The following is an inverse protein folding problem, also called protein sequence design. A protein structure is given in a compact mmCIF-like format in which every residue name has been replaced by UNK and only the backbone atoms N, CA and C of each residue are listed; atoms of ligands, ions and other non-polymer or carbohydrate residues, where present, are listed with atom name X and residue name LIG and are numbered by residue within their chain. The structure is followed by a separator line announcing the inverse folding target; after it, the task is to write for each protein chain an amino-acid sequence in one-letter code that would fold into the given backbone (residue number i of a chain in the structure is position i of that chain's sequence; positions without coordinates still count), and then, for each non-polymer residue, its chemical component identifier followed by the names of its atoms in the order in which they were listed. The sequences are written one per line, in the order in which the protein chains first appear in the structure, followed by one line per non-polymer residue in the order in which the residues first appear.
data_IF_875763834633
#
_entry.id   IF_875763834633
#
_cell.length_a   1.000
_cell.length_b   1.000
_cell.length_c   1.000
_cell.angle_alpha   90.00
_cell.angle_beta   90.00
_cell.angle_gamma   90.00
#
_symmetry.space_group_name_H-M   'P 1'
#
loop_
_entity.id
_entity.type
_entity.pdbx_description
1 polymer ?
#
# COMPACT_ATOMS: atom_id res chain seq x y z
N UNK A 1 -14.15 -25.03 -3.97
CA UNK A 1 -14.05 -24.67 -5.48
C UNK A 1 -12.66 -23.59 -5.26
N UNK A 2 -12.52 -22.41 -5.15
CA UNK A 2 -11.46 -21.36 -5.18
C UNK A 2 -9.99 -22.40 -4.17
N UNK A 3 -10.06 -23.05 -3.55
CA UNK A 3 -8.96 -24.12 -2.79
C UNK A 3 -8.04 -24.84 -3.93
N UNK A 4 -8.57 -25.96 -4.73
CA UNK A 4 -8.55 -26.38 -5.48
C UNK A 4 -8.01 -25.46 -6.99
N UNK A 5 -8.44 -24.45 -7.32
CA UNK A 5 -7.53 -23.57 -8.15
C UNK A 5 -6.47 -22.77 -7.74
N UNK A 6 -6.85 -22.26 -6.32
CA UNK A 6 -5.18 -21.80 -6.07
C UNK A 6 -4.56 -22.01 -5.49
N UNK A 7 -4.35 -23.27 -4.83
CA UNK A 7 -3.26 -24.28 -4.65
C UNK A 7 -2.32 -24.70 -5.91
N UNK A 8 -2.62 -25.05 -7.32
CA UNK A 8 -1.69 -25.53 -8.08
C UNK A 8 -1.34 -23.99 -8.47
N UNK A 9 -1.99 -22.64 -8.50
CA UNK A 9 -1.64 -21.44 -9.14
C UNK A 9 -0.52 -20.73 -8.08
N UNK A 10 -0.53 -21.34 -6.67
CA UNK A 10 0.43 -20.64 -5.93
C UNK A 10 2.12 -20.92 -6.61
N UNK A 11 1.98 -22.26 -6.65
CA UNK A 11 2.98 -23.20 -7.13
C UNK A 11 3.50 -22.36 -8.12
N UNK A 12 3.05 -21.98 -9.30
CA UNK A 12 3.24 -21.49 -10.57
C UNK A 12 3.94 -19.87 -10.27
N UNK A 13 2.66 -19.32 -9.24
CA UNK A 13 3.38 -17.59 -8.96
C UNK A 13 4.50 -18.02 -8.23
N UNK A 14 5.02 -18.68 -7.57
CA UNK A 14 6.29 -19.09 -6.68
C UNK A 14 7.03 -19.08 -7.97
N UNK A 15 7.11 -20.01 -9.09
CA UNK A 15 7.97 -20.20 -10.31
C UNK A 15 8.31 -19.03 -10.67
N UNK A 16 7.37 -18.07 -10.85
CA UNK A 16 7.42 -16.78 -12.04
C UNK A 16 8.58 -15.90 -10.67
N UNK A 17 8.39 -16.28 -9.71
CA UNK A 17 9.12 -15.14 -8.86
C UNK A 17 11.04 -15.93 -8.85
N UNK A 18 11.14 -16.93 -8.79
CA UNK A 18 12.81 -17.45 -9.42
C UNK A 18 13.41 -17.11 -10.48
N UNK A 19 12.71 -16.57 -11.32
CA UNK A 19 13.16 -16.23 -12.42
C UNK A 19 13.99 -14.52 -12.43
N UNK A 20 15.41 -14.99 -12.96
CA UNK A 20 16.16 -13.32 -12.68
C UNK A 20 15.55 -12.34 -13.13
N UNK A 21 15.77 -11.16 -11.65
CA UNK A 21 14.67 -9.83 -11.58
C UNK A 21 15.11 -9.04 -12.89
N UNK A 22 15.91 -9.08 -13.87
CA UNK A 22 16.50 -8.16 -14.53
C UNK A 22 15.29 -8.42 -16.01
N UNK A 23 15.49 -10.63 -16.37
CA UNK A 23 14.24 -10.67 -17.10
C UNK A 23 12.60 -10.42 -16.92
N UNK A 24 12.68 -10.42 -15.44
CA UNK A 24 11.07 -10.28 -14.86
C UNK A 24 10.54 -8.72 -15.11
N UNK A 25 11.57 -7.80 -14.49
CA UNK A 25 11.76 -6.61 -15.02
C UNK A 25 11.03 -5.92 -16.81
N UNK A 26 11.91 -6.88 -17.13
CA UNK A 26 11.61 -6.68 -18.87
C UNK A 26 10.20 -6.88 -19.02
N UNK A 27 10.35 -8.32 -18.85
CA UNK A 27 8.90 -8.98 -19.17
C UNK A 27 7.78 -8.01 -18.83
N UNK A 28 8.10 -7.27 -17.45
CA UNK A 28 6.50 -6.86 -17.07
C UNK A 28 6.79 -5.37 -17.43
N UNK A 29 7.68 -4.79 -18.18
CA UNK A 29 7.79 -3.57 -19.07
C UNK A 29 6.77 -4.10 -20.08
N UNK A 30 7.55 -5.07 -21.00
CA UNK A 30 7.34 -5.17 -22.32
C UNK A 30 5.31 -5.59 -22.02
N UNK A 31 5.10 -6.15 -21.11
CA UNK A 31 3.72 -6.28 -21.04
C UNK A 31 2.93 -5.33 -20.82
N UNK A 32 2.84 -4.75 -19.79
CA UNK A 32 3.03 -3.07 -19.44
C UNK A 32 2.79 -1.87 -20.63
N UNK A 33 3.81 -2.13 -21.53
CA UNK A 33 3.83 -1.23 -22.84
C UNK A 33 2.65 -1.93 -23.82
N UNK A 34 2.70 -2.99 -24.18
CA UNK A 34 1.30 -3.56 -25.21
C UNK A 34 0.21 -3.36 -24.85
N UNK A 35 -0.03 -3.46 -23.41
CA UNK A 35 -1.21 -3.47 -22.34
C UNK A 35 -1.93 -1.82 -22.58
N UNK A 36 -0.85 -0.94 -22.33
CA UNK A 36 -1.10 0.34 -22.39
C UNK A 36 -1.36 0.84 -23.89
N UNK A 37 -0.82 0.07 -24.86
CA UNK A 37 -0.97 0.81 -26.08
C UNK A 37 -2.39 -0.19 -26.72
N UNK A 38 -2.70 -1.06 -26.39
CA UNK A 38 -3.84 -2.43 -26.36
C UNK A 38 -5.40 -1.72 -25.88
N UNK A 39 -4.79 -0.55 -25.02
CA UNK A 39 -6.28 0.00 -24.44
C UNK A 39 -6.87 0.92 -25.17
N UNK A 40 -6.31 1.45 -25.35
CA UNK A 40 -6.78 3.04 -26.73
C UNK A 40 -6.25 3.09 -27.86
N UNK A 41 -5.32 2.42 -28.29
CA UNK A 41 -4.28 2.48 -29.56
C UNK A 41 -3.24 4.05 -29.68
N UNK A 42 -3.42 4.18 -28.35
CA UNK A 42 -2.55 5.56 -28.61
C UNK A 42 -1.48 5.54 -28.26
N UNK A 43 -0.29 6.00 -29.02
CA UNK A 43 1.29 6.55 -28.45
C UNK A 43 1.19 7.43 -27.19
N UNK A 44 0.11 8.33 -27.06
CA UNK A 44 0.38 8.97 -26.18
C UNK A 44 0.70 8.09 -24.80
N UNK A 45 -0.41 6.97 -24.43
CA UNK A 45 -0.70 6.27 -23.39
C UNK A 45 0.74 5.36 -23.13
N UNK A 46 1.96 5.19 -24.13
CA UNK A 46 2.74 4.64 -24.37
C UNK A 46 4.22 5.81 -23.63
N UNK A 47 3.65 6.92 -24.06
CA UNK A 47 4.77 7.51 -23.49
C UNK A 47 4.45 8.19 -22.14
N UNK A 48 3.27 8.00 -21.50
CA UNK A 48 2.68 8.97 -20.35
C UNK A 48 3.49 7.17 -19.22
N UNK A 49 3.18 5.71 -19.86
CA UNK A 49 3.69 5.01 -19.03
C UNK A 49 5.18 4.87 -18.92
N UNK A 50 6.17 5.49 -19.97
CA UNK A 50 7.23 5.41 -19.46
C UNK A 50 7.70 6.82 -18.55
N UNK A 51 7.14 7.57 -19.19
CA UNK A 51 7.25 9.00 -18.23
C UNK A 51 6.55 8.44 -16.82
N UNK A 52 5.41 8.20 -16.42
CA UNK A 52 5.04 7.32 -15.28
C UNK A 52 6.25 6.40 -14.22
N UNK A 53 7.11 5.27 -15.70
CA UNK A 53 7.31 4.31 -14.83
C UNK A 53 9.16 4.89 -14.41
N UNK A 54 9.48 5.86 -15.05
CA UNK A 54 10.91 6.36 -14.95
C UNK A 54 10.45 7.53 -13.59
N UNK A 55 9.61 8.24 -13.55
CA UNK A 55 9.06 8.67 -12.08
C UNK A 55 9.56 7.50 -11.26
N UNK A 56 8.72 6.81 -11.07
CA UNK A 56 8.27 5.88 -9.82
C UNK A 56 9.87 5.29 -9.63
N UNK A 57 10.89 4.50 -11.00
CA UNK A 57 12.16 4.13 -10.77
C UNK A 57 13.08 5.35 -10.06
N UNK A 58 12.93 6.77 -10.20
CA UNK A 58 13.35 7.92 -9.84
C UNK A 58 13.18 7.97 -8.61
N UNK A 59 11.63 7.88 -8.23
CA UNK A 59 11.34 7.57 -6.52
C UNK A 59 12.35 6.70 -5.85
N UNK A 60 12.08 5.57 -6.48
CA UNK A 60 12.98 4.08 -6.00
C UNK A 60 14.19 4.45 -5.61
N UNK A 61 15.03 5.47 -6.03
CA UNK A 61 16.53 6.10 -6.29
C UNK A 61 16.54 6.95 -4.73
N UNK A 62 15.67 7.69 -5.02
CA UNK A 62 15.68 8.91 -3.75
C UNK A 62 14.99 8.17 -2.48
N UNK A 63 14.70 6.51 -2.20
CA UNK A 63 14.19 6.14 -1.13
C UNK A 63 12.34 6.57 -0.82
N UNK A 64 12.22 7.35 -1.79
CA UNK A 64 10.36 7.28 -2.02
C UNK A 64 9.58 6.09 -2.25
N UNK A 65 8.88 5.78 -0.83
CA UNK A 65 8.05 4.65 -1.30
C UNK A 65 6.86 4.47 -2.57
N UNK A 66 7.52 4.17 -3.47
CA UNK A 66 6.11 4.71 -4.45
C UNK A 66 4.52 4.20 -4.02
N UNK A 67 4.56 2.94 -3.56
CA UNK A 67 2.88 2.81 -3.62
C UNK A 67 2.84 3.84 -2.71
N UNK A 68 2.90 4.10 -1.54
CA UNK A 68 2.30 4.99 -0.95
C UNK A 68 1.94 6.35 -1.63
N UNK A 69 3.27 7.18 -2.28
CA UNK A 69 3.12 8.07 -3.48
C UNK A 69 1.66 8.16 -4.32
N UNK A 70 1.84 7.06 -4.80
CA UNK A 70 0.65 6.76 -6.09
C UNK A 70 -1.15 6.85 -5.62
N UNK A 71 -1.10 5.86 -4.16
CA UNK A 71 -1.86 5.67 -3.33
C UNK A 71 -2.66 7.10 -3.13
N UNK A 72 -1.55 8.06 -2.43
CA UNK A 72 -1.63 9.39 -2.76
C UNK A 72 -2.35 10.22 -3.64
N UNK A 73 -1.47 10.29 -4.83
CA UNK A 73 -2.34 10.83 -5.78
C UNK A 73 -3.40 10.52 -6.41
N UNK A 74 -3.92 9.14 -6.09
CA UNK A 74 -5.48 8.88 -6.13
C UNK A 74 -6.36 9.43 -5.12
N UNK A 75 -5.90 9.17 -4.30
CA UNK A 75 -6.91 9.37 -2.91
C UNK A 75 -6.65 11.21 -2.92
N UNK A 76 -5.54 11.53 -2.94
CA UNK A 76 -5.84 13.26 -3.13
C UNK A 76 -6.71 14.03 -3.71
N UNK A 77 -7.39 13.93 -4.58
CA UNK A 77 -8.33 14.61 -5.66
C UNK A 77 -9.55 14.80 -4.95
N UNK A 78 -10.31 12.33 -4.40
CA UNK A 78 -10.85 12.39 -4.04
C UNK A 78 -11.50 12.52 -2.79
N UNK A 79 -10.21 12.62 -1.84
CA UNK A 79 -10.25 13.68 -0.51
C UNK A 79 -10.69 14.76 -0.14
N UNK A 80 -10.63 15.78 -1.32
CA UNK A 80 -10.55 17.17 -1.90
C UNK A 80 -12.50 17.51 -1.97
N UNK A 81 -12.75 16.66 -3.07
CA UNK A 81 -13.81 16.52 -3.34
C UNK A 81 -15.13 16.60 -1.98
N UNK A 82 -14.36 15.37 -1.02
CA UNK A 82 -15.02 14.93 -0.34
C UNK A 82 -15.59 15.97 0.82
N UNK A 83 -14.28 16.42 0.60
CA UNK A 83 -13.76 17.48 1.78
C UNK A 83 -14.64 18.43 1.56
N UNK A 84 -14.46 19.04 0.30
CA UNK A 84 -15.11 20.44 0.00
C UNK A 84 -17.31 20.12 -0.01
N UNK A 85 -17.27 18.75 -0.13
CA UNK A 85 -18.88 18.43 -0.33
C UNK A 85 -19.38 18.46 1.15
N UNK A 86 -18.82 17.82 1.96
CA UNK A 86 -19.14 18.03 3.71
C UNK A 86 -19.19 19.55 3.98
N UNK A 87 -18.43 20.05 3.67
CA UNK A 87 -18.09 21.69 3.94
C UNK A 87 -19.31 22.22 3.41
N UNK A 88 -19.76 22.25 1.59
CA UNK A 88 -21.13 22.57 1.37
C UNK A 88 -22.28 22.22 2.16
N UNK A 89 -22.31 21.18 2.30
CA UNK A 89 -23.31 20.26 3.44
C UNK A 89 -23.27 21.24 4.60
N UNK A 90 -22.52 21.48 5.25
CA UNK A 90 -22.27 22.29 6.45
C UNK A 90 -22.61 23.92 6.37
N UNK A 91 -22.93 24.26 4.85
CA UNK A 91 -22.84 25.80 4.97
C UNK A 91 -21.74 26.41 5.22
N UNK A 92 -20.64 25.83 4.93
CA UNK A 92 -18.85 26.30 4.89
C UNK A 92 -18.59 26.75 6.44
N UNK A 93 -19.39 25.82 7.37
CA UNK A 93 -18.71 25.51 8.88
C UNK A 93 -17.75 24.27 9.14
N UNK A 94 -16.82 24.73 9.46
CA UNK A 94 -15.90 23.54 10.28
C UNK A 94 -16.28 22.78 11.38
N UNK A 95 -17.56 23.42 12.01
CA UNK A 95 -17.60 22.91 13.04
C UNK A 95 -18.88 21.60 12.59
N UNK A 96 -19.73 21.67 11.01
CA UNK A 96 -20.77 20.75 10.78
C UNK A 96 -19.83 19.14 10.42
N UNK A 97 -18.12 19.39 10.02
CA UNK A 97 -17.38 18.03 10.29
C UNK A 97 -17.03 17.61 11.59
N UNK A 98 -17.51 18.16 12.96
CA UNK A 98 -16.92 17.20 13.80
C UNK A 98 -18.54 17.55 14.93
N UNK A 99 -19.53 17.95 14.37
CA UNK A 99 -20.85 18.07 14.88
C UNK A 99 -21.93 16.62 15.08
N UNK A 100 -21.64 15.72 14.09
CA UNK A 100 -22.42 14.72 13.84
C UNK A 100 -21.94 13.68 15.07
N UNK A 101 -22.92 12.77 15.46
CA UNK A 101 -22.50 11.83 16.47
C UNK A 101 -21.84 11.10 15.93
N UNK A 102 -21.68 10.62 14.49
CA UNK A 102 -21.29 9.40 13.78
C UNK A 102 -19.95 10.10 13.47
N UNK A 103 -20.01 11.75 13.12
CA UNK A 103 -18.10 12.08 12.92
C UNK A 103 -17.43 11.60 14.00
N UNK A 104 -18.12 11.90 15.19
CA UNK A 104 -17.91 11.98 17.03
C UNK A 104 -16.91 10.52 17.18
N UNK A 105 -17.75 9.20 16.30
CA UNK A 105 -17.72 8.20 16.88
C UNK A 105 -16.51 7.77 16.02
N UNK A 106 -16.62 8.23 14.31
CA UNK A 106 -15.45 7.89 13.36
C UNK A 106 -13.86 8.91 14.37
N UNK A 107 -13.95 9.88 14.29
CA UNK A 107 -12.89 10.42 15.06
C UNK A 107 -12.40 9.89 16.33
N UNK A 108 -13.37 9.06 16.96
CA UNK A 108 -12.93 8.17 18.22
C UNK A 108 -11.89 6.95 18.02
N UNK A 109 -12.85 6.44 17.30
CA UNK A 109 -11.76 5.41 16.44
C UNK A 109 -10.54 5.20 15.72
N UNK A 110 -10.84 6.25 15.03
CA UNK A 110 -9.59 6.37 14.38
C UNK A 110 -8.46 7.05 15.40
N UNK A 111 -8.84 7.73 16.54
CA UNK A 111 -7.55 8.30 17.02
C UNK A 111 -7.28 6.88 18.28
N UNK A 112 -8.48 6.23 18.07
CA UNK A 112 -7.48 4.70 19.29
C UNK A 112 -7.05 3.66 18.43
N UNK A 113 -7.55 3.41 17.06
CA UNK A 113 -6.02 2.76 15.46
C UNK A 113 -4.73 3.60 15.96
N UNK A 114 -4.68 4.86 15.91
CA UNK A 114 -3.28 5.10 16.10
C UNK A 114 -2.55 5.56 17.52
N UNK A 115 -3.27 5.27 18.19
CA UNK A 115 -2.63 5.90 19.83
C UNK A 115 -2.73 4.34 20.24
N UNK A 116 -3.09 3.67 20.48
CA UNK A 116 -3.41 2.58 20.74
C UNK A 116 -1.84 1.67 20.64
N UNK A 117 -1.74 1.38 19.44
CA UNK A 117 -0.21 0.57 18.94
C UNK A 117 0.98 1.36 20.00
N UNK A 118 0.80 2.95 19.46
CA UNK A 118 2.11 4.00 19.96
C UNK A 118 2.30 3.70 21.47
N UNK A 119 1.11 3.79 22.06
CA UNK A 119 1.03 3.30 23.85
C UNK A 119 1.71 2.23 24.02
N UNK A 120 1.39 1.33 23.21
CA UNK A 120 1.61 -0.13 23.83
C UNK A 120 2.91 -0.21 23.53
N UNK A 121 3.78 0.07 22.09
CA UNK A 121 5.03 -0.05 21.98
C UNK A 121 6.09 1.20 22.72
N UNK A 122 5.59 2.24 23.44
CA UNK A 122 6.20 2.96 24.01
C UNK A 122 6.22 2.00 26.15
N UNK A 123 5.31 1.31 25.85
CA UNK A 123 4.98 0.69 27.57
C UNK A 123 5.56 -0.14 27.29
N UNK A 124 5.70 -1.22 26.02
CA UNK A 124 6.85 -2.17 26.04
C UNK A 124 8.14 -1.67 26.31
N UNK A 125 8.74 -0.59 25.25
CA UNK A 125 10.16 -0.34 25.29
C UNK A 125 10.50 0.47 27.03
N UNK A 126 9.56 0.96 27.47
CA UNK A 126 9.87 1.57 29.06
C UNK A 126 9.63 0.04 30.10
N UNK A 127 8.94 -0.86 29.64
CA UNK A 127 9.64 -2.20 30.42
C UNK A 127 10.30 -3.52 30.37
N UNK A 128 11.16 -2.95 29.26
CA UNK A 128 12.12 -3.49 29.29
C UNK A 128 12.49 -4.91 28.71
N UNK A 129 11.34 -5.55 27.93
CA UNK A 129 11.08 -6.61 27.34
C UNK A 129 11.76 -6.43 25.98
N UNK A 130 13.41 -7.29 26.07
CA UNK A 130 13.65 -7.52 25.18
C UNK A 130 13.02 -7.93 24.16
N UNK A 131 13.12 -7.85 22.35
CA UNK A 131 12.52 -8.37 21.48
C UNK A 131 12.84 -9.50 22.08
N UNK A 132 11.32 -11.00 21.60
CA UNK A 132 11.79 -12.04 21.76
C UNK A 132 12.49 -12.74 20.64
N UNK A 133 13.92 -12.76 21.37
CA UNK A 133 15.06 -13.99 20.48
C UNK A 133 14.74 -14.88 20.41
N UNK A 134 13.75 -15.02 19.33
CA UNK A 134 13.85 -16.56 18.57
C UNK A 134 14.58 -17.67 19.42
N UNK A 135 13.64 -18.43 19.97
CA UNK A 135 14.21 -19.88 21.10
C UNK A 135 15.10 -20.62 19.97
N UNK A 136 16.44 -20.35 19.30
CA UNK A 136 17.03 -20.87 18.72
C UNK A 136 17.97 -21.85 20.08
N UNK A 137 17.24 -22.41 20.35
CA UNK A 137 17.19 -23.70 21.25
C UNK A 137 16.81 -25.02 21.21
N UNK A 138 17.36 -25.98 20.63
CA UNK A 138 17.25 -27.32 20.70
C UNK A 138 16.31 -28.19 20.10
N UNK A 139 16.17 -28.04 18.40
CA UNK A 139 16.64 -29.17 17.76
C UNK A 139 18.43 -30.16 18.26
N UNK A 140 18.44 -30.48 19.31
CA UNK A 140 19.11 -30.98 19.68
C UNK A 140 19.22 -32.51 19.39
N UNK A 141 20.09 -33.57 18.79
CA UNK A 141 19.89 -34.68 19.29
C UNK A 141 19.61 -35.92 18.12
N UNK A 142 20.97 -36.51 17.83
CA UNK A 142 20.66 -38.06 17.53
C UNK A 142 21.42 -38.17 16.08
N UNK A 143 23.25 -38.37 16.34
CA UNK A 143 23.75 -39.23 15.42
C UNK A 143 24.18 -38.87 14.43
#
# INVERSE_FOLDING_TARGET
MLLVLNLPLAGVWARLLLIPRPYLYAAILFFAAIGAYAANGSSTDLWLLLIIGALGFLMRRFGLPVLPTIVGVILGPMFEYEFRQALQISNGSLKGLVNTPFSILIYVISALIVIVPIVIERRRAARGQAPLEVSHANFEGGN
#
